data_IF_204808349646
#
_entry.id   IF_204808349646
#
_cell.length_a   1.000
_cell.length_b   1.000
_cell.length_c   1.000
_cell.angle_alpha   90.00
_cell.angle_beta   90.00
_cell.angle_gamma   90.00
#
_symmetry.space_group_name_H-M   'P 1'
#
loop_
_entity.id
_entity.type
_entity.pdbx_description
1 polymer ?
#
# COMPACT_ATOMS: atom_id res chain seq x y z
N UNK A 1 -24.56 -21.16 25.65
CA UNK A 1 -23.68 -20.72 26.31
C UNK A 1 -22.16 -21.69 25.28
N UNK A 2 -21.34 -20.57 25.39
CA UNK A 2 -19.83 -21.43 24.48
C UNK A 2 -18.83 -21.01 25.73
N UNK A 3 -18.18 -22.13 26.00
CA UNK A 3 -17.08 -22.01 26.73
C UNK A 3 -15.66 -22.04 26.30
N UNK A 4 -14.68 -20.86 26.18
CA UNK A 4 -13.88 -21.48 25.94
C UNK A 4 -12.59 -21.31 26.71
N UNK A 5 -12.07 -22.40 26.60
CA UNK A 5 -10.70 -22.93 27.47
C UNK A 5 -9.43 -22.71 26.67
N UNK A 6 -8.74 -22.01 27.17
CA UNK A 6 -6.89 -21.91 27.41
C UNK A 6 -6.35 -22.60 27.92
N UNK A 7 -5.36 -23.14 27.68
CA UNK A 7 -4.25 -23.51 29.44
C UNK A 7 -4.34 -22.86 30.86
N UNK A 8 -4.59 -21.66 30.54
CA UNK A 8 -4.66 -20.58 31.99
C UNK A 8 -6.02 -20.67 32.42
N UNK A 9 -6.92 -20.27 31.31
CA UNK A 9 -7.85 -19.40 31.84
C UNK A 9 -9.79 -20.06 30.57
N UNK A 10 -10.14 -20.22 31.33
CA UNK A 10 -11.63 -20.60 30.81
C UNK A 10 -12.61 -19.48 30.77
N UNK A 11 -13.12 -18.83 29.90
CA UNK A 11 -13.97 -17.58 29.36
C UNK A 11 -15.35 -18.34 29.52
N UNK A 12 -16.34 -17.83 29.98
CA UNK A 12 -18.03 -18.56 28.80
C UNK A 12 -18.31 -17.41 28.34
N UNK A 13 -19.02 -17.59 27.40
CA UNK A 13 -19.93 -16.50 25.98
C UNK A 13 -21.28 -16.96 26.11
N UNK A 14 -21.96 -16.24 26.63
CA UNK A 14 -23.82 -16.30 26.38
C UNK A 14 -23.96 -16.02 24.69
N UNK A 15 -24.49 -16.49 24.35
CA UNK A 15 -25.29 -16.71 22.81
C UNK A 15 -26.53 -16.63 23.23
N UNK A 16 -27.24 -15.20 22.17
CA UNK A 16 -28.78 -15.22 21.94
C UNK A 16 -29.24 -15.81 21.29
N UNK A 17 -30.70 -16.63 21.40
CA UNK A 17 -31.31 -17.76 20.54
C UNK A 17 -31.37 -17.66 19.49
N UNK A 18 -31.47 -16.46 19.11
CA UNK A 18 -31.58 -15.87 17.45
C UNK A 18 -29.90 -15.82 16.93
N UNK A 19 -28.98 -16.20 17.43
CA UNK A 19 -27.72 -16.46 16.79
C UNK A 19 -27.54 -17.93 16.62
N UNK A 20 -27.14 -18.39 15.11
CA UNK A 20 -26.66 -19.99 15.02
C UNK A 20 -25.29 -19.90 14.69
N UNK A 21 -24.97 -21.18 15.79
CA UNK A 21 -23.37 -21.12 15.75
C UNK A 21 -22.66 -21.30 13.84
N UNK A 22 -21.88 -21.01 13.25
CA UNK A 22 -21.11 -21.61 12.47
C UNK A 22 -20.75 -23.48 12.34
N UNK A 23 -20.97 -24.11 11.04
CA UNK A 23 -20.82 -25.34 10.76
C UNK A 23 -19.80 -25.70 11.38
N UNK A 24 -18.58 -25.10 11.46
CA UNK A 24 -17.15 -25.61 11.32
C UNK A 24 -17.08 -25.39 13.36
N UNK A 25 -18.13 -24.70 14.14
CA UNK A 25 -17.91 -25.00 15.58
C UNK A 25 -18.06 -25.76 16.19
N UNK A 26 -17.34 -26.89 16.27
CA UNK A 26 -17.44 -28.12 17.06
C UNK A 26 -17.56 -28.46 18.52
N UNK A 27 -17.04 -29.29 19.33
CA UNK A 27 -16.59 -29.18 20.53
C UNK A 27 -15.56 -30.26 20.70
N UNK A 28 -14.64 -29.14 21.12
CA UNK A 28 -13.33 -29.45 20.69
C UNK A 28 -12.12 -29.00 19.78
N UNK A 29 -13.14 -27.94 18.96
CA UNK A 29 -12.47 -27.86 17.76
C UNK A 29 -11.40 -26.33 18.14
N UNK A 30 -10.05 -26.09 17.44
CA UNK A 30 -9.10 -25.11 18.23
C UNK A 30 -9.76 -24.06 17.26
N UNK A 31 -9.26 -22.75 17.97
CA UNK A 31 -9.75 -21.42 17.57
C UNK A 31 -8.74 -20.54 17.46
N UNK A 32 -9.08 -19.41 16.48
CA UNK A 32 -7.25 -18.72 16.63
C UNK A 32 -8.44 -17.53 17.08
N UNK A 33 -7.65 -16.43 17.37
CA UNK A 33 -8.02 -14.86 17.87
C UNK A 33 -8.61 -14.28 16.21
N UNK A 34 -9.37 -13.70 16.59
CA UNK A 34 -10.69 -13.14 15.67
C UNK A 34 -11.03 -13.47 14.49
N UNK A 35 -11.53 -15.16 15.00
CA UNK A 35 -12.35 -16.41 13.57
C UNK A 35 -13.66 -15.83 15.05
N UNK A 36 -14.63 -15.82 14.09
CA UNK A 36 -15.87 -15.68 14.51
C UNK A 36 -16.32 -16.98 14.50
N UNK A 37 -17.53 -17.26 15.81
CA UNK A 37 -18.09 -17.96 16.43
C UNK A 37 -19.58 -18.40 15.64
N UNK A 38 -20.23 -16.95 15.23
CA UNK A 38 -21.78 -16.96 15.18
C UNK A 38 -21.84 -16.67 13.51
N UNK A 39 -22.53 -16.96 13.12
CA UNK A 39 -23.40 -16.12 11.77
C UNK A 39 -23.54 -14.67 12.22
N UNK A 40 -22.90 -14.01 11.66
CA UNK A 40 -23.48 -12.36 11.37
C UNK A 40 -22.61 -11.43 10.93
N UNK A 41 -22.81 -10.18 10.81
CA UNK A 41 -21.45 -9.53 10.54
C UNK A 41 -20.83 -9.21 12.13
N UNK A 42 -19.37 -9.06 11.43
CA UNK A 42 -18.13 -8.79 12.64
C UNK A 42 -18.17 -7.21 13.40
N UNK A 43 -17.81 -6.74 14.09
CA UNK A 43 -17.55 -5.28 14.39
C UNK A 43 -15.76 -5.22 14.03
N UNK A 44 -15.83 -4.15 12.57
CA UNK A 44 -14.38 -4.28 12.70
C UNK A 44 -13.34 -3.35 13.22
N UNK A 45 -13.96 -2.64 14.29
CA UNK A 45 -13.14 -1.86 15.31
C UNK A 45 -12.81 -3.12 16.08
N UNK A 46 -13.27 -3.95 16.67
CA UNK A 46 -13.00 -5.07 17.19
C UNK A 46 -11.94 -6.20 17.00
N UNK A 47 -12.19 -6.81 15.88
CA UNK A 47 -11.39 -7.22 14.52
C UNK A 47 -10.11 -6.27 14.46
N UNK A 48 -10.04 -5.12 14.58
CA UNK A 48 -8.80 -4.49 14.82
C UNK A 48 -8.07 -4.53 15.69
N UNK A 49 -8.75 -4.45 16.75
CA UNK A 49 -8.22 -4.84 18.27
C UNK A 49 -7.28 -5.29 18.12
N UNK A 50 -8.18 -6.98 18.32
CA UNK A 50 -7.87 -8.63 18.61
C UNK A 50 -6.64 -9.04 17.44
N UNK A 51 -7.03 -8.87 15.62
CA UNK A 51 -6.53 -9.51 14.69
C UNK A 51 -5.62 -8.59 13.80
N UNK A 52 -5.72 -7.37 14.36
CA UNK A 52 -4.65 -6.59 13.57
C UNK A 52 -5.02 -6.15 12.18
N UNK A 53 -4.80 -5.27 11.65
CA UNK A 53 -5.11 -4.33 10.73
C UNK A 53 -5.12 -4.61 9.08
N UNK A 54 -4.42 -6.17 8.85
CA UNK A 54 -4.68 -7.08 7.02
C UNK A 54 -6.06 -8.05 7.69
N UNK A 55 -6.48 -8.69 8.57
CA UNK A 55 -7.84 -8.98 8.60
C UNK A 55 -8.83 -8.22 8.97
N UNK A 56 -8.33 -6.85 9.37
CA UNK A 56 -9.94 -6.07 8.83
C UNK A 56 -9.64 -5.45 7.77
N UNK A 57 -8.99 -5.66 6.52
CA UNK A 57 -8.91 -5.15 5.21
C UNK A 57 -9.56 -5.86 4.24
N UNK A 58 -9.10 -7.29 4.76
CA UNK A 58 -9.64 -8.46 3.53
C UNK A 58 -11.34 -9.03 4.24
N UNK A 59 -11.33 -8.51 5.46
CA UNK A 59 -13.11 -8.66 6.08
C UNK A 59 -13.80 -7.21 5.52
N UNK A 60 -13.36 -6.94 5.52
CA UNK A 60 -14.24 -5.47 4.84
C UNK A 60 -14.20 -5.54 3.29
N UNK A 61 -13.23 -6.01 2.47
CA UNK A 61 -12.90 -6.09 1.12
C UNK A 61 -13.96 -7.79 0.90
N UNK A 62 -13.79 -8.21 1.43
CA UNK A 62 -14.66 -9.41 1.33
C UNK A 62 -16.51 -9.20 1.68
N UNK A 63 -16.45 -8.64 2.29
CA UNK A 63 -18.06 -8.36 2.72
C UNK A 63 -18.71 -6.98 1.81
N UNK A 64 -18.03 -6.15 1.48
CA UNK A 64 -18.01 -5.39 0.73
C UNK A 64 -18.54 -6.04 -0.68
N UNK A 65 -17.59 -6.34 -1.46
CA UNK A 65 -17.29 -7.78 -2.65
C UNK A 65 -18.84 -8.38 -2.32
N UNK A 66 -18.82 -9.10 -1.78
CA UNK A 66 -20.35 -10.45 -1.10
C UNK A 66 -21.75 -9.26 -1.86
N UNK A 67 -21.64 -8.03 -1.18
CA UNK A 67 -22.71 -7.08 -1.87
C UNK A 67 -22.76 -7.26 -3.25
N UNK A 68 -21.85 -6.73 -3.77
CA UNK A 68 -21.87 -6.18 -5.25
C UNK A 68 -22.24 -7.59 -5.94
N UNK A 69 -21.55 -8.59 -5.72
CA UNK A 69 -21.54 -9.99 -6.44
C UNK A 69 -23.25 -10.25 -6.28
N UNK A 70 -23.81 -10.03 -5.23
CA UNK A 70 -25.11 -10.42 -5.03
C UNK A 70 -26.08 -9.57 -5.62
N UNK A 71 -26.02 -8.52 -6.17
CA UNK A 71 -26.47 -7.81 -7.61
C UNK A 71 -26.18 -7.89 -8.83
N UNK A 72 -25.06 -8.93 -9.04
CA UNK A 72 -24.98 -9.57 -10.38
C UNK A 72 -23.44 -8.60 -10.97
N UNK A 73 -22.79 -7.53 -10.13
CA UNK A 73 -21.63 -6.01 -10.32
C UNK A 73 -20.47 -7.03 -10.09
N UNK A 74 -19.37 -6.89 -10.40
CA UNK A 74 -17.94 -7.49 -10.13
C UNK A 74 -17.41 -6.14 -10.61
N UNK A 75 -16.50 -6.19 -9.16
CA UNK A 75 -15.85 -4.71 -9.33
C UNK A 75 -14.42 -5.39 -9.05
N UNK A 76 -13.54 -4.91 -9.27
CA UNK A 76 -11.96 -5.06 -9.02
C UNK A 76 -11.39 -5.08 -7.98
N UNK A 77 -10.82 -6.17 -6.97
CA UNK A 77 -10.31 -5.78 -6.04
C UNK A 77 -9.35 -4.53 -5.07
N UNK A 78 -8.48 -3.68 -6.66
CA UNK A 78 -7.85 -2.58 -6.26
C UNK A 78 -8.82 -1.85 -5.98
N UNK A 79 -9.81 -0.96 -6.96
CA UNK A 79 -10.56 -0.33 -6.33
C UNK A 79 -11.03 0.15 -4.64
N UNK A 80 -11.50 -1.25 -4.16
CA UNK A 80 -11.90 -1.28 -2.89
C UNK A 80 -10.73 -1.13 -2.24
N UNK A 81 -9.96 -1.77 -2.24
CA UNK A 81 -8.35 -1.76 -1.40
C UNK A 81 -8.16 -0.33 -1.37
N UNK A 82 -7.92 0.43 -2.10
CA UNK A 82 -7.22 2.23 -2.58
C UNK A 82 -8.01 2.79 -0.90
N UNK A 83 -9.62 2.59 -0.87
CA UNK A 83 -10.48 3.09 0.20
C UNK A 83 -10.55 2.60 0.96
N UNK A 84 -10.15 1.16 1.27
CA UNK A 84 -10.29 0.48 2.67
C UNK A 84 -8.67 1.17 3.16
N UNK A 85 -7.71 0.97 2.04
CA UNK A 85 -6.09 1.71 3.25
C UNK A 85 -6.76 3.41 3.32
N UNK A 86 -7.57 4.10 2.95
CA UNK A 86 -7.70 5.40 3.18
C UNK A 86 -8.40 5.34 4.34
N UNK A 87 -8.97 4.94 4.67
CA UNK A 87 -9.73 4.82 5.72
C UNK A 87 -8.80 4.26 7.52
N UNK A 88 -7.57 3.19 6.86
CA UNK A 88 -6.70 2.66 8.11
C UNK A 88 -5.75 3.95 7.87
N UNK A 89 -5.52 4.71 6.90
CA UNK A 89 -4.59 5.96 7.48
C UNK A 89 -4.33 6.37 8.76
N UNK A 90 -5.13 6.52 9.17
CA UNK A 90 -4.52 7.15 10.83
C UNK A 90 -4.24 6.59 11.79
N UNK A 91 -3.48 6.98 12.60
CA UNK A 91 -3.49 6.22 14.04
C UNK A 91 -3.65 7.24 15.21
N UNK A 92 -3.31 6.48 16.16
CA UNK A 92 -3.81 7.70 17.33
C UNK A 92 -2.33 7.46 18.57
N UNK A 93 -1.97 8.28 18.80
CA UNK A 93 -0.88 8.20 19.60
C UNK A 93 -1.47 7.80 21.44
N UNK A 94 -0.86 6.42 21.82
CA UNK A 94 -1.21 5.74 22.71
C UNK A 94 -0.23 6.23 23.70
N UNK A 95 1.43 6.74 23.37
CA UNK A 95 2.07 6.96 24.64
C UNK A 95 3.25 7.79 23.77
N UNK A 96 3.13 9.47 24.05
CA UNK A 96 4.13 10.35 23.74
C UNK A 96 5.90 9.75 23.42
N UNK A 97 5.99 8.86 24.31
CA UNK A 97 7.76 8.67 25.03
C UNK A 97 8.11 9.85 25.15
N UNK A 98 9.77 10.42 24.29
CA UNK A 98 10.03 11.53 24.50
C UNK A 98 10.34 12.80 23.41
N UNK A 99 8.98 12.49 22.46
CA UNK A 99 8.55 13.08 21.39
C UNK A 99 7.68 14.00 21.71
N UNK A 100 7.41 15.20 21.06
CA UNK A 100 6.56 16.07 21.21
C UNK A 100 4.78 16.41 21.00
N UNK A 101 4.96 14.79 20.83
CA UNK A 101 3.51 14.43 20.54
C UNK A 101 2.55 14.32 21.82
N UNK A 102 1.21 14.90 21.59
CA UNK A 102 0.11 15.04 22.75
C UNK A 102 -0.59 13.26 22.30
N UNK A 103 -0.98 12.45 23.29
CA UNK A 103 -1.54 11.48 23.87
C UNK A 103 -2.90 11.49 23.00
N UNK A 104 -3.54 10.51 22.80
CA UNK A 104 -5.16 10.75 21.96
C UNK A 104 -4.65 11.64 20.77
N UNK A 105 -3.51 12.17 19.83
CA UNK A 105 -4.27 12.86 18.55
C UNK A 105 -3.51 12.17 17.67
N UNK A 106 -4.72 11.85 16.47
CA UNK A 106 -4.53 11.17 15.32
C UNK A 106 -3.59 12.04 14.35
N UNK A 107 -3.21 11.21 14.02
CA UNK A 107 -1.67 11.68 12.87
C UNK A 107 -1.97 10.32 11.93
N UNK A 108 -1.38 10.91 10.83
CA UNK A 108 -1.55 10.03 9.42
C UNK A 108 -0.01 9.06 9.77
N UNK A 109 0.19 8.10 9.57
CA UNK A 109 1.15 6.64 9.59
C UNK A 109 2.37 7.56 9.55
N UNK A 110 2.49 7.98 8.06
CA UNK A 110 3.62 8.17 7.50
C UNK A 110 4.14 9.65 8.42
N UNK A 111 3.64 10.44 9.05
CA UNK A 111 4.06 11.24 9.49
C UNK A 111 4.59 10.96 11.10
N UNK A 112 3.89 10.34 11.83
CA UNK A 112 4.54 9.83 13.03
C UNK A 112 5.91 8.83 13.15
N UNK A 113 5.69 8.36 11.62
CA UNK A 113 7.03 7.14 11.28
C UNK A 113 8.22 7.62 11.30
N UNK A 114 7.81 9.50 10.29
CA UNK A 114 9.00 10.07 10.31
C UNK A 114 9.46 10.90 11.66
N UNK A 115 8.53 11.32 12.51
CA UNK A 115 9.11 11.79 13.70
C UNK A 115 9.58 10.74 14.81
N UNK A 116 9.29 9.34 14.74
CA UNK A 116 10.10 8.18 15.20
C UNK A 116 10.93 8.00 14.93
N UNK A 117 11.43 8.23 13.60
CA UNK A 117 12.64 8.07 12.76
C UNK A 117 13.55 9.22 13.19
N UNK A 118 13.41 10.47 13.50
CA UNK A 118 14.01 11.42 13.45
C UNK A 118 14.33 11.22 15.17
N UNK A 119 13.33 10.88 15.94
CA UNK A 119 13.55 10.87 17.70
C UNK A 119 14.46 9.15 17.79
N UNK A 120 14.34 7.95 16.80
CA UNK A 120 15.47 7.35 16.98
C UNK A 120 17.04 8.11 16.44
N UNK A 121 16.86 8.34 15.48
CA UNK A 121 18.15 8.82 15.22
C UNK A 121 18.84 10.28 16.37
N UNK A 122 17.98 10.97 17.24
CA UNK A 122 18.36 11.29 18.58
C UNK A 122 19.03 10.77 20.18
N UNK A 123 18.34 9.32 19.84
CA UNK A 123 18.72 8.20 20.90
C UNK A 123 17.34 8.73 21.69
N UNK A 124 16.28 9.36 21.35
CA UNK A 124 14.89 9.88 22.25
C UNK A 124 14.41 8.11 22.25
N UNK A 125 13.35 8.02 23.37
CA UNK A 125 12.03 7.07 23.06
C UNK A 125 11.05 6.90 21.95
N UNK A 126 11.06 6.75 21.12
CA UNK A 126 9.95 6.26 19.91
C UNK A 126 8.00 6.75 20.70
N UNK A 127 7.25 7.56 19.94
CA UNK A 127 5.82 7.27 20.53
C UNK A 127 5.16 6.35 20.06
N UNK A 128 4.34 5.34 20.82
CA UNK A 128 3.83 4.05 20.89
C UNK A 128 2.14 4.49 20.02
N UNK A 129 1.71 4.29 19.30
CA UNK A 129 0.59 4.49 18.57
C UNK A 129 -0.24 3.01 18.12
N UNK A 130 -1.39 3.42 18.10
CA UNK A 130 -2.37 2.16 18.02
C UNK A 130 -2.95 2.76 16.33
N UNK A 131 -3.13 1.92 15.19
CA UNK A 131 -4.55 1.97 14.17
C UNK A 131 -5.41 2.14 14.56
N UNK A 132 -6.19 3.14 13.62
CA UNK A 132 -7.69 3.26 13.68
C UNK A 132 -8.35 3.02 12.25
N UNK A 133 -9.68 2.73 12.57
CA UNK A 133 -10.50 2.64 11.24
C UNK A 133 -11.58 3.55 11.73
N UNK A 134 -11.59 4.71 10.17
CA UNK A 134 -11.92 5.54 10.03
C UNK A 134 -13.16 5.11 8.97
N UNK A 135 -14.75 5.73 9.13
CA UNK A 135 -15.65 5.67 8.15
C UNK A 135 -15.30 6.16 6.88
N UNK A 136 -15.60 5.91 5.92
CA UNK A 136 -15.42 6.75 4.59
C UNK A 136 -15.79 7.84 4.43
N UNK A 137 -16.73 9.10 4.59
CA UNK A 137 -16.78 10.18 5.39
C UNK A 137 -15.72 10.97 6.19
N UNK A 138 -15.89 10.37 7.21
CA UNK A 138 -14.61 10.94 8.09
C UNK A 138 -13.60 10.92 7.50
N UNK A 139 -13.06 9.62 7.00
CA UNK A 139 -11.75 9.36 6.07
C UNK A 139 -11.25 10.56 5.46
N UNK A 140 -12.60 10.97 4.74
CA UNK A 140 -12.07 11.96 3.02
C UNK A 140 -12.58 13.39 3.52
N UNK A 141 -13.01 13.58 5.15
CA UNK A 141 -12.62 14.81 5.72
C UNK A 141 -11.52 14.95 6.87
N UNK A 142 -10.82 14.26 7.31
CA UNK A 142 -10.01 13.97 7.96
C UNK A 142 -8.28 13.79 7.10
N UNK A 143 -8.37 14.63 5.82
CA UNK A 143 -7.33 14.18 4.88
C UNK A 143 -6.19 15.35 5.50
N UNK A 144 -4.64 14.89 5.10
CA UNK A 144 -3.92 16.27 5.36
C UNK A 144 -3.83 17.54 4.86
N UNK A 145 -4.52 17.19 3.75
CA UNK A 145 -4.97 18.76 3.14
C UNK A 145 -5.95 18.97 3.48
N UNK A 146 -6.31 20.42 3.62
CA UNK A 146 -7.51 21.42 3.89
C UNK A 146 -8.12 21.46 2.60
N UNK A 147 -7.75 21.38 1.83
CA UNK A 147 -8.24 22.28 0.19
C UNK A 147 -8.89 20.95 -0.14
N UNK A 148 -8.85 19.80 -0.17
CA UNK A 148 -9.11 18.13 -0.47
C UNK A 148 -10.52 18.16 0.27
N UNK A 149 -10.11 18.71 1.72
CA UNK A 149 -11.11 18.22 2.85
C UNK A 149 -12.43 19.27 2.24
N UNK A 150 -12.20 20.71 2.07
CA UNK A 150 -13.28 21.73 2.12
C UNK A 150 -13.92 20.79 0.39
N UNK A 151 -13.13 20.89 -0.21
CA UNK A 151 -14.04 20.74 -1.22
C UNK A 151 -14.84 19.09 -1.26
N UNK A 152 -14.78 18.87 0.14
CA UNK A 152 -15.72 17.49 -0.12
C UNK A 152 -16.98 17.90 0.99
N UNK A 153 -16.90 18.38 2.29
CA UNK A 153 -18.22 18.02 2.82
C UNK A 153 -17.21 19.54 3.94
N UNK A 154 -18.71 20.02 4.81
CA UNK A 154 -18.28 21.00 6.24
C UNK A 154 -17.13 22.39 5.36
N UNK A 155 -17.28 22.75 4.24
CA UNK A 155 -16.05 23.43 3.86
C UNK A 155 -16.09 24.79 4.49
N UNK A 156 -17.37 25.72 5.56
CA UNK A 156 -17.07 26.23 6.36
C UNK A 156 -16.16 25.82 7.59
N UNK A 157 -16.50 24.86 8.21
CA UNK A 157 -15.73 24.29 9.39
C UNK A 157 -14.19 24.14 9.30
N UNK A 158 -13.88 23.58 7.81
CA UNK A 158 -12.58 22.70 7.32
C UNK A 158 -11.95 24.09 7.47
N UNK A 159 -12.15 25.22 6.64
CA UNK A 159 -11.48 26.40 6.31
C UNK A 159 -11.61 27.45 7.82
N UNK A 160 -12.20 27.35 8.38
CA UNK A 160 -11.99 28.07 9.82
C UNK A 160 -10.68 27.17 10.54
N UNK A 161 -10.97 26.01 10.69
CA UNK A 161 -9.94 25.25 11.48
C UNK A 161 -8.85 25.33 11.06
N UNK A 162 -8.54 25.41 9.86
CA UNK A 162 -7.26 25.67 9.12
C UNK A 162 -6.55 27.23 9.30
N UNK A 163 -7.44 27.98 8.81
CA UNK A 163 -6.73 29.65 9.19
C UNK A 163 -6.56 29.74 10.72
N UNK A 164 -7.20 29.00 11.92
CA UNK A 164 -6.79 29.14 12.76
C UNK A 164 -5.90 28.78 13.16
N UNK A 165 -5.28 27.37 12.87
CA UNK A 165 -4.49 26.67 13.30
C UNK A 165 -3.19 26.46 12.32
N UNK A 166 -3.32 28.39 11.28
CA UNK A 166 -2.05 28.20 10.24
C UNK A 166 -1.53 26.86 9.43
N UNK A 167 -2.72 26.38 8.82
CA UNK A 167 -2.07 25.37 8.22
C UNK A 167 -1.75 25.26 6.69
N UNK A 168 -0.67 24.83 6.39
CA UNK A 168 -0.11 24.77 5.17
C UNK A 168 -0.63 23.74 4.39
N UNK A 169 -0.82 23.52 2.85
CA UNK A 169 -1.72 22.43 2.12
C UNK A 169 0.15 22.43 0.94
N UNK A 170 0.79 21.16 1.25
CA UNK A 170 1.39 21.03 0.33
C UNK A 170 1.43 20.37 -1.47
N UNK A 171 0.04 20.75 -1.55
CA UNK A 171 -0.34 20.44 -2.49
C UNK A 171 0.35 18.58 -3.31
N UNK A 172 0.27 17.82 -2.44
CA UNK A 172 0.94 16.50 -2.90
C UNK A 172 -0.05 15.70 -3.86
N UNK A 173 -1.54 16.08 -3.17
CA UNK A 173 -3.07 15.25 -3.69
C UNK A 173 -3.12 15.47 -5.51
N UNK A 174 -3.54 14.45 -6.04
CA UNK A 174 -4.69 15.26 -7.00
C UNK A 174 -5.31 16.30 -7.06
N UNK A 175 -6.60 16.14 -6.34
CA UNK A 175 -7.81 17.32 -6.15
C UNK A 175 -7.22 18.13 -5.70
N UNK A 176 -6.13 18.62 -4.70
CA UNK A 176 -5.70 20.07 -4.47
C UNK A 176 -5.05 20.39 -5.58
N UNK A 177 -4.09 20.40 -6.44
CA UNK A 177 -3.60 20.82 -7.90
C UNK A 177 -4.59 20.72 -8.87
N UNK A 178 -5.87 19.89 -8.48
CA UNK A 178 -6.49 20.26 -9.83
C UNK A 178 -7.27 22.18 -10.17
N UNK A 179 -7.75 21.76 -8.30
CA UNK A 179 -8.49 23.15 -7.58
C UNK A 179 -7.51 24.06 -8.25
N UNK A 180 -6.54 24.19 -8.01
CA UNK A 180 -5.87 25.42 -7.64
C UNK A 180 -5.47 25.51 -9.65
N UNK A 181 -5.63 24.51 -10.49
CA UNK A 181 -5.54 24.60 -11.75
C UNK A 181 -3.80 24.21 -12.00
N UNK A 182 -2.99 24.04 -11.08
CA UNK A 182 -1.54 23.39 -11.65
C UNK A 182 -1.77 21.84 -12.06
N UNK A 183 -0.41 21.35 -12.70
CA UNK A 183 -0.45 20.08 -13.01
C UNK A 183 -0.68 18.96 -12.30
N UNK A 184 -0.77 17.63 -12.19
CA UNK A 184 -1.61 16.39 -11.61
C UNK A 184 0.13 16.21 -11.00
N UNK A 185 0.83 15.57 -9.95
CA UNK A 185 1.90 15.03 -9.41
C UNK A 185 1.89 13.65 -10.12
N UNK A 186 1.65 13.70 -11.44
CA UNK A 186 1.51 12.19 -12.24
C UNK A 186 1.57 12.34 -13.47
N UNK A 187 2.41 11.42 -14.27
CA UNK A 187 2.92 11.65 -15.89
C UNK A 187 3.39 13.25 -15.56
N UNK A 188 3.10 13.67 -16.99
CA UNK A 188 3.60 14.77 -17.52
C UNK A 188 4.15 15.81 -16.20
N UNK A 189 3.34 16.11 -15.46
CA UNK A 189 3.24 16.57 -13.81
C UNK A 189 4.27 16.49 -12.89
N UNK A 190 4.69 15.06 -13.13
CA UNK A 190 5.69 14.50 -12.07
C UNK A 190 7.31 15.27 -12.17
N UNK A 191 7.32 15.73 -13.29
CA UNK A 191 8.61 16.39 -13.64
C UNK A 191 8.74 17.98 -13.39
N UNK A 192 7.39 18.46 -13.12
CA UNK A 192 7.20 20.50 -12.43
C UNK A 192 8.49 20.12 -11.58
N UNK A 193 8.53 21.78 -11.66
CA UNK A 193 9.27 22.76 -10.61
C UNK A 193 9.45 22.61 -8.97
N UNK A 194 9.43 21.35 -8.61
CA UNK A 194 9.65 21.05 -7.17
C UNK A 194 10.71 20.69 -7.02
N UNK A 195 11.22 21.25 -5.48
CA UNK A 195 12.66 21.37 -5.57
C UNK A 195 13.41 19.54 -5.16
N UNK A 196 12.37 19.03 -4.57
CA UNK A 196 11.90 17.55 -4.00
C UNK A 196 12.29 16.95 -5.26
N UNK A 197 11.94 16.88 -6.32
CA UNK A 197 11.60 16.04 -8.09
C UNK A 197 12.96 16.19 -8.24
N UNK A 198 13.77 16.93 -8.53
CA UNK A 198 15.09 17.30 -9.09
C UNK A 198 16.17 16.51 -8.22
N UNK A 199 15.94 16.52 -6.80
CA UNK A 199 16.85 15.01 -5.74
C UNK A 199 16.22 13.58 -6.39
N UNK A 200 15.24 13.80 -6.59
CA UNK A 200 14.76 12.32 -6.92
C UNK A 200 15.10 11.92 -8.16
N UNK A 201 14.93 12.68 -8.87
CA UNK A 201 15.19 12.19 -10.71
C UNK A 201 16.55 12.44 -10.42
N UNK A 202 17.66 13.08 -10.27
CA UNK A 202 18.76 12.68 -10.02
C UNK A 202 19.36 11.48 -9.51
N UNK A 203 18.56 10.76 -8.32
CA UNK A 203 18.74 9.76 -7.31
C UNK A 203 18.63 8.59 -8.63
N UNK A 204 17.25 9.17 -9.09
CA UNK A 204 16.88 7.80 -10.22
C UNK A 204 17.70 7.73 -11.48
N UNK A 205 18.25 9.07 -12.01
CA UNK A 205 18.94 8.68 -13.02
C UNK A 205 20.37 7.96 -12.42
N UNK A 206 20.92 8.29 -10.99
CA UNK A 206 22.66 7.86 -10.82
C UNK A 206 21.74 6.32 -10.53
N UNK A 207 20.89 6.23 -10.73
CA UNK A 207 20.60 4.86 -10.02
C UNK A 207 20.39 3.50 -11.17
N UNK A 208 19.93 4.35 -12.31
CA UNK A 208 19.72 4.10 -13.84
C UNK A 208 20.77 3.62 -14.28
N UNK A 209 22.45 4.66 -14.30
CA UNK A 209 23.49 5.17 -14.65
C UNK A 209 24.23 3.87 -14.00
N UNK A 210 24.09 3.67 -12.57
CA UNK A 210 25.19 2.66 -11.90
C UNK A 210 24.35 1.23 -12.04
N UNK A 211 23.09 0.73 -13.22
CA UNK A 211 22.48 -0.44 -13.38
C UNK A 211 22.96 -0.85 -14.44
N UNK A 212 23.16 0.42 -15.65
CA UNK A 212 23.62 0.32 -16.75
C UNK A 212 25.32 0.06 -17.02
N UNK A 213 25.96 0.66 -15.80
CA UNK A 213 27.72 0.15 -15.76
C UNK A 213 27.54 -0.95 -15.14
N UNK A 214 26.27 -1.64 -14.09
CA UNK A 214 26.67 -3.31 -14.09
C UNK A 214 26.65 -3.97 -15.27
N UNK A 215 25.45 -3.84 -16.14
CA UNK A 215 24.87 -4.44 -17.53
C UNK A 215 26.29 -4.70 -17.72
N UNK A 216 27.08 -3.26 -18.00
CA UNK A 216 27.89 -3.30 -19.43
C UNK A 216 29.23 -4.23 -18.56
N UNK A 217 29.39 -4.19 -17.41
CA UNK A 217 30.37 -5.11 -17.07
C UNK A 217 30.28 -6.18 -16.76
N UNK A 218 28.39 -7.03 -16.47
CA UNK A 218 28.86 -8.46 -16.44
C UNK A 218 28.70 -8.48 -18.14
N UNK A 219 28.63 -7.77 -19.40
CA UNK A 219 28.47 -7.86 -20.59
C UNK A 219 29.84 -8.26 -21.04
N UNK A 220 30.91 -7.46 -20.49
CA UNK A 220 32.09 -7.41 -21.11
C UNK A 220 32.85 -8.72 -20.20
N UNK A 221 32.17 -8.92 -18.91
CA UNK A 221 32.90 -9.83 -18.11
C UNK A 221 32.76 -11.62 -19.23
N UNK A 222 31.27 -11.75 -19.86
CA UNK A 222 30.96 -12.58 -20.37
C UNK A 222 32.01 -12.90 -22.19
N UNK A 223 31.96 -11.31 -22.31
CA UNK A 223 32.59 -11.61 -23.91
C UNK A 223 33.91 -11.99 -23.86
N UNK A 224 34.79 -11.39 -22.36
CA UNK A 224 35.90 -12.02 -22.37
C UNK A 224 36.54 -13.34 -22.04
N UNK A 225 35.06 -13.93 -21.56
CA UNK A 225 35.12 -15.40 -20.81
C UNK A 225 34.83 -16.18 -22.25
N UNK A 226 33.89 -15.65 -22.87
CA UNK A 226 33.81 -16.01 -24.65
C UNK A 226 34.89 -16.27 -25.05
N UNK A 227 36.02 -15.15 -25.42
CA UNK A 227 36.82 -14.93 -26.30
C UNK A 227 38.20 -16.00 -25.35
N UNK A 228 38.19 -16.13 -23.96
CA UNK A 228 39.41 -17.16 -23.39
C UNK A 228 39.10 -18.62 -23.88
N UNK A 229 37.35 -18.98 -23.96
CA UNK A 229 36.98 -20.06 -24.44
C UNK A 229 37.71 -20.78 -26.01
N UNK A 230 37.34 -19.28 -27.30
CA UNK A 230 37.83 -19.59 -28.53
C UNK A 230 39.03 -19.36 -28.70
N UNK A 231 39.71 -19.05 -27.93
CA UNK A 231 41.35 -18.89 -28.07
C UNK A 231 42.08 -20.28 -27.19
N UNK A 232 41.28 -20.87 -26.37
CA UNK A 232 41.82 -22.38 -25.96
C UNK A 232 41.53 -23.54 -26.79
N UNK A 233 40.94 -23.53 -27.68
CA UNK A 233 40.51 -25.03 -28.26
C UNK A 233 40.96 -24.62 -29.76
N UNK A 234 41.97 -25.50 -29.99
CA UNK A 234 42.51 -25.56 -31.16
C UNK A 234 42.09 -26.82 -32.22
N UNK A 235 40.68 -27.35 -31.97
CA UNK A 235 40.51 -28.46 -32.49
C UNK A 235 39.26 -27.65 -33.64
N UNK A 236 39.64 -27.87 -34.59
CA UNK A 236 38.45 -27.36 -36.05
C UNK A 236 37.63 -28.42 -36.33
N UNK A 237 36.82 -29.14 -35.61
CA UNK A 237 35.81 -30.25 -35.49
C UNK A 237 34.35 -29.73 -34.95
N UNK A 238 34.36 -28.47 -34.69
CA UNK A 238 32.76 -28.41 -34.04
C UNK A 238 32.30 -26.66 -33.90
N UNK A 239 32.38 -26.77 -35.45
CA UNK A 239 31.68 -25.43 -35.96
C UNK A 239 30.57 -25.69 -36.56
N UNK A 240 29.80 -26.64 -36.56
CA UNK A 240 28.35 -26.33 -37.35
C UNK A 240 27.11 -26.91 -36.53
N UNK A 241 27.33 -26.84 -35.44
CA UNK A 241 26.24 -27.22 -34.14
C UNK A 241 25.81 -26.03 -32.99
N UNK A 242 26.28 -25.13 -32.86
CA UNK A 242 25.94 -23.73 -31.98
C UNK A 242 25.30 -22.56 -32.38
N UNK A 243 25.10 -22.57 -33.93
CA UNK A 243 24.29 -21.23 -34.37
C UNK A 243 22.78 -21.37 -34.58
N UNK A 244 21.87 -22.65 -34.24
CA UNK A 244 20.86 -22.51 -34.18
C UNK A 244 19.75 -22.23 -33.16
N UNK A 245 20.59 -22.66 -32.06
CA UNK A 245 19.93 -22.49 -30.44
C UNK A 245 20.36 -20.88 -30.26
N UNK A 246 21.44 -20.17 -30.16
CA UNK A 246 21.43 -18.87 -29.40
C UNK A 246 20.10 -17.75 -30.16
N UNK A 247 20.13 -17.81 -31.77
CA UNK A 247 19.17 -17.16 -31.92
C UNK A 247 17.33 -17.17 -32.08
N UNK A 248 17.62 -18.30 -31.46
CA UNK A 248 16.04 -18.24 -30.97
C UNK A 248 15.78 -17.93 -29.58
N UNK A 249 16.64 -18.30 -28.76
CA UNK A 249 16.25 -17.41 -27.56
C UNK A 249 16.45 -15.63 -27.64
N UNK A 250 17.19 -15.19 -28.59
CA UNK A 250 17.45 -13.59 -28.24
C UNK A 250 15.66 -13.41 -29.08
N UNK A 251 15.00 -14.49 -29.95
CA UNK A 251 13.89 -13.76 -30.48
C UNK A 251 12.33 -13.71 -29.77
N UNK A 252 12.93 -15.08 -28.92
CA UNK A 252 11.68 -15.22 -27.57
C UNK A 252 11.46 -13.68 -26.46
N UNK A 253 13.03 -13.19 -26.23
CA UNK A 253 13.10 -11.75 -25.54
C UNK A 253 12.60 -10.77 -26.20
N UNK A 254 12.61 -10.82 -27.39
CA UNK A 254 11.92 -9.65 -28.18
C UNK A 254 10.89 -9.52 -28.50
N UNK A 255 10.00 -10.57 -28.49
CA UNK A 255 8.33 -10.01 -28.84
C UNK A 255 7.25 -10.00 -27.46
N UNK A 256 8.14 -9.97 -26.23
CA UNK A 256 7.37 -10.06 -25.17
C UNK A 256 7.59 -8.45 -24.73
N UNK A 257 8.52 -7.86 -25.65
CA UNK A 257 8.12 -6.20 -25.01
C UNK A 257 7.41 -5.30 -26.23
N UNK A 258 6.92 -5.50 -26.96
CA UNK A 258 6.34 -4.48 -27.80
C UNK A 258 4.81 -4.57 -28.24
N UNK A 259 4.10 -5.33 -27.14
CA UNK A 259 2.73 -5.06 -26.88
C UNK A 259 2.45 -4.10 -26.12
N UNK A 260 2.68 -2.58 -26.57
CA UNK A 260 2.14 -1.33 -25.50
C UNK A 260 2.08 -0.44 -26.65
N UNK A 261 1.75 -0.32 -27.64
CA UNK A 261 1.01 0.59 -28.27
C UNK A 261 -0.47 0.57 -28.32
N UNK A 262 -0.88 1.58 -27.48
CA UNK A 262 -2.16 2.24 -27.64
C UNK A 262 -3.01 3.18 -29.00
N UNK A 263 -3.20 2.51 -29.62
CA UNK A 263 -3.94 2.97 -31.10
C UNK A 263 -4.86 3.86 -30.48
N UNK A 264 -4.90 5.30 -30.48
CA UNK A 264 -5.68 6.47 -30.72
C UNK A 264 -6.48 6.29 -32.12
N UNK A 265 -7.80 5.59 -32.15
CA UNK A 265 -8.60 6.15 -33.37
C UNK A 265 -9.26 7.39 -32.91
N UNK A 266 -9.14 8.42 -33.32
CA UNK A 266 -10.46 9.64 -33.45
C UNK A 266 -11.43 9.05 -34.68
N UNK A 267 -12.53 9.21 -33.72
CA UNK A 267 -14.08 9.16 -34.76
C UNK A 267 -14.42 10.15 -34.39
N UNK A 268 -15.08 11.15 -35.28
CA UNK A 268 -15.60 12.63 -35.45
C UNK A 268 -17.04 12.67 -34.63
#
# INVERSE_FOLDING_TARGET
EVIITNEHESVSHKINANQSMRPWVQIGAKIEAGVALTEGPLDPKELLRVAGVREVQDYILKEVKKVYQSQGIEISDKHLEVMIKQMMKKVIVVDSGDTDLNVGVQLSLNNITKINREALLSGKTPATFKPVLLGISKSSVETDSFLSAASFQETTKVLTDATIKGKVDHLIGLKENVIIGKLIPAGTGCHGDRPQNEIVAAKAKELRDKRIARMNEVHNEDSEKFDKLVSGSDDKDMMDTVDSSVEESILQDAETTDNGSIDIQSEE
#
